data_IF_064774972941
#
_entry.id   IF_064774972941
#
_cell.length_a   1.000
_cell.length_b   1.000
_cell.length_c   1.000
_cell.angle_alpha   90.00
_cell.angle_beta   90.00
_cell.angle_gamma   90.00
#
_symmetry.space_group_name_H-M   'P 1'
#
loop_
_entity.id
_entity.type
_entity.pdbx_description
1 polymer ?
#
# COMPACT_ATOMS: atom_id res chain seq x y z
N UNK A 1 7.58 10.97 7.71
CA UNK A 1 8.84 10.00 7.35
C UNK A 1 9.26 10.11 6.34
N UNK A 2 11.01 10.12 6.11
CA UNK A 2 11.07 10.61 4.41
C UNK A 2 12.68 9.44 4.75
N UNK A 3 12.95 8.58 4.01
CA UNK A 3 13.77 8.21 3.48
C UNK A 3 14.51 7.33 2.23
N UNK A 4 15.72 7.29 2.08
CA UNK A 4 15.86 5.74 1.06
C UNK A 4 16.57 4.93 1.82
N UNK A 5 16.31 3.45 0.82
CA UNK A 5 16.57 2.45 1.24
C UNK A 5 16.93 1.54 -0.02
N UNK A 6 17.55 0.80 0.02
CA UNK A 6 18.24 -0.49 -0.54
C UNK A 6 18.49 -1.89 -0.26
N UNK A 7 17.66 -1.74 1.62
CA UNK A 7 17.65 -2.95 2.57
C UNK A 7 15.96 -3.29 2.47
N UNK A 8 16.02 -4.53 2.01
CA UNK A 8 14.59 -5.14 2.25
C UNK A 8 14.08 -5.22 3.49
N UNK A 9 14.91 -5.69 4.28
CA UNK A 9 14.34 -5.86 5.89
C UNK A 9 13.27 -4.38 6.48
N UNK A 10 14.30 -3.39 5.95
CA UNK A 10 13.83 -2.12 7.10
C UNK A 10 13.24 -1.50 5.52
N UNK A 11 12.32 -1.72 4.65
CA UNK A 11 11.25 -1.20 3.92
C UNK A 11 9.95 -2.18 4.43
N UNK A 12 10.28 -3.31 4.66
CA UNK A 12 9.36 -4.31 5.17
C UNK A 12 8.56 -3.56 6.55
N UNK A 13 9.62 -3.62 7.65
CA UNK A 13 10.05 -3.19 8.85
C UNK A 13 8.66 -1.72 8.68
N UNK A 14 9.52 -1.18 7.82
CA UNK A 14 8.89 0.04 7.83
C UNK A 14 6.76 0.32 7.52
N UNK A 15 7.02 -0.81 6.03
CA UNK A 15 5.37 -0.97 5.74
C UNK A 15 4.33 -1.52 7.23
N UNK A 16 5.12 -2.86 7.60
CA UNK A 16 4.47 -3.48 9.16
C UNK A 16 4.01 -2.27 9.91
N UNK A 17 4.73 -1.09 10.12
CA UNK A 17 4.19 -0.14 10.85
C UNK A 17 2.29 0.20 10.67
N UNK A 18 2.33 0.24 8.90
CA UNK A 18 1.02 0.92 8.63
C UNK A 18 0.30 -0.15 8.10
N UNK A 19 0.78 -1.39 7.71
CA UNK A 19 -0.20 -2.63 7.73
C UNK A 19 0.71 -3.77 8.38
N UNK A 20 0.17 -4.15 9.44
CA UNK A 20 1.12 -5.26 10.22
C UNK A 20 1.63 -5.94 9.40
N UNK A 21 0.70 -7.03 8.64
CA UNK A 21 0.88 -8.20 7.76
C UNK A 21 1.47 -8.05 6.57
N UNK A 22 2.11 -7.01 6.71
CA UNK A 22 2.64 -6.46 4.84
C UNK A 22 4.20 -7.74 4.74
N UNK A 23 4.16 -7.85 3.72
CA UNK A 23 5.28 -8.88 3.22
C UNK A 23 6.29 -8.31 1.96
N UNK A 24 7.87 -8.32 2.00
CA UNK A 24 8.03 -8.77 0.71
C UNK A 24 9.11 -9.75 0.42
N UNK A 25 8.70 -10.01 -0.46
CA UNK A 25 9.23 -11.28 -1.15
C UNK A 25 9.97 -11.43 -2.56
N UNK A 26 10.57 -12.53 -2.74
CA UNK A 26 11.49 -12.81 -3.74
C UNK A 26 11.99 -11.63 -4.24
N UNK A 27 12.70 -10.47 -3.84
CA UNK A 27 13.12 -9.79 -4.55
C UNK A 27 14.66 -9.99 -4.83
N UNK A 28 15.13 -9.19 -5.70
CA UNK A 28 16.38 -9.13 -5.73
C UNK A 28 17.08 -8.25 -5.79
N UNK A 29 18.05 -8.61 -4.75
CA UNK A 29 18.69 -7.37 -3.66
C UNK A 29 19.82 -6.41 -4.45
N UNK A 30 20.21 -7.25 -5.78
CA UNK A 30 20.60 -6.34 -6.50
C UNK A 30 19.93 -5.03 -7.38
N UNK A 31 18.99 -5.02 -7.38
CA UNK A 31 17.68 -4.15 -7.89
C UNK A 31 16.63 -3.86 -6.92
N UNK A 32 16.88 -3.48 -5.78
CA UNK A 32 16.46 -3.08 -4.31
C UNK A 32 16.72 -1.69 -4.36
N UNK A 33 15.67 -1.09 -4.41
CA UNK A 33 15.51 0.79 -3.79
C UNK A 33 14.31 1.55 -3.83
N UNK A 34 13.94 2.01 -2.86
CA UNK A 34 13.10 2.44 -2.08
C UNK A 34 13.41 3.95 -1.68
N UNK A 35 12.49 5.05 -2.55
CA UNK A 35 12.63 5.85 -1.88
C UNK A 35 11.47 6.49 -1.15
N UNK A 36 11.19 6.33 0.04
CA UNK A 36 9.73 6.46 1.11
C UNK A 36 9.70 7.73 1.93
N UNK A 37 8.32 8.16 1.30
CA UNK A 37 7.41 9.52 2.38
C UNK A 37 6.41 9.06 3.06
N UNK A 38 6.23 9.45 4.10
CA UNK A 38 4.94 9.36 4.67
C UNK A 38 4.63 10.17 5.79
N UNK A 39 3.23 10.40 5.87
CA UNK A 39 2.64 11.41 6.73
C UNK A 39 1.59 10.84 7.31
N UNK A 40 1.54 10.71 8.67
CA UNK A 40 0.58 10.13 9.44
C UNK A 40 -0.19 10.80 10.23
N UNK A 41 -1.82 11.55 9.92
CA UNK A 41 -2.77 11.96 10.38
C UNK A 41 -3.36 11.37 11.36
N UNK A 42 -4.57 12.17 11.60
CA UNK A 42 -5.09 11.56 13.18
C UNK A 42 -5.94 10.36 12.65
N UNK A 43 -6.70 10.11 11.23
CA UNK A 43 -7.02 9.04 11.40
C UNK A 43 -6.86 8.19 10.10
N UNK A 44 -6.00 8.47 9.23
CA UNK A 44 -5.05 8.17 8.28
C UNK A 44 -3.86 8.57 8.15
N UNK A 45 -3.19 7.35 7.45
CA UNK A 45 -1.47 7.80 6.97
C UNK A 45 -1.75 7.57 5.80
N UNK A 46 -0.74 8.62 4.96
CA UNK A 46 -0.29 8.62 3.71
C UNK A 46 0.84 8.46 3.21
N UNK A 47 0.86 7.95 2.11
CA UNK A 47 2.28 7.35 1.92
C UNK A 47 2.84 7.59 0.17
N UNK A 48 3.93 7.41 -0.19
CA UNK A 48 4.18 8.08 -1.47
C UNK A 48 5.80 7.20 -1.38
N UNK A 49 5.92 6.20 -2.00
CA UNK A 49 7.04 5.86 -2.05
C UNK A 49 7.45 5.82 -3.79
N UNK A 50 8.33 5.99 -4.74
CA UNK A 50 9.37 4.91 -5.19
C UNK A 50 10.00 3.79 -5.31
N UNK A 51 9.45 2.82 -6.16
CA UNK A 51 10.68 1.43 -6.36
C UNK A 51 11.60 1.62 -7.28
N UNK A 52 12.32 1.17 -7.45
CA UNK A 52 13.04 0.59 -8.24
C UNK A 52 13.86 -0.70 -7.96
N UNK A 53 12.60 -1.63 -8.26
CA UNK A 53 12.88 -3.40 -7.74
C UNK A 53 12.05 -4.05 -8.29
N UNK A 54 12.53 -5.64 -8.39
CA UNK A 54 11.90 -6.82 -8.91
C UNK A 54 11.84 -7.47 -7.34
N UNK A 55 10.41 -7.58 -6.93
CA UNK A 55 9.78 -8.13 -5.68
C UNK A 55 8.14 -8.24 -5.74
N UNK A 56 8.17 -9.10 -4.80
CA UNK A 56 6.47 -9.61 -4.56
C UNK A 56 5.99 -9.28 -3.12
N UNK A 57 5.02 -8.00 -3.24
CA UNK A 57 4.40 -7.32 -2.16
C UNK A 57 3.24 -8.78 -1.88
N UNK A 58 3.06 -8.30 -0.43
CA UNK A 58 1.98 -8.97 -0.14
C UNK A 58 1.45 -8.01 1.36
N UNK A 59 -0.30 -7.74 1.19
CA UNK A 59 -0.90 -7.13 2.73
C UNK A 59 -2.14 -7.62 2.88
N UNK A 60 -2.49 -7.69 4.29
CA UNK A 60 -3.96 -8.06 4.64
C UNK A 60 -4.05 -7.22 5.22
N UNK A 61 -4.81 -5.94 5.23
CA UNK A 61 -5.10 -4.55 5.92
C UNK A 61 -6.88 -4.87 6.40
N UNK A 62 -6.53 -6.10 7.76
CA UNK A 62 -7.34 -6.25 8.58
C UNK A 62 -7.85 -4.76 9.26
N UNK A 63 -9.17 -4.78 9.37
CA UNK A 63 -9.50 -3.74 9.97
C UNK A 63 -9.31 -1.95 9.27
N UNK A 64 -8.80 -2.14 8.08
CA UNK A 64 -8.22 -1.05 7.49
C UNK A 64 -8.93 -0.90 6.22
N UNK A 65 -8.97 0.33 5.85
CA UNK A 65 -9.64 0.70 4.71
C UNK A 65 -7.72 1.26 3.48
N UNK A 66 -7.55 0.47 2.41
CA UNK A 66 -6.17 0.76 1.53
C UNK A 66 -7.18 1.15 0.13
N UNK A 67 -6.01 2.54 -0.03
CA UNK A 67 -6.73 3.04 -1.31
C UNK A 67 -5.30 3.28 -1.87
N UNK A 68 -5.02 2.62 -2.78
CA UNK A 68 -3.99 3.17 -3.70
C UNK A 68 -3.88 3.37 -5.28
N UNK A 69 -2.61 4.36 -6.04
CA UNK A 69 -3.09 4.69 -7.05
C UNK A 69 -1.26 3.90 -7.29
N UNK A 70 -1.25 3.31 -8.41
CA UNK A 70 -0.07 2.94 -9.22
C UNK A 70 0.28 3.58 -10.50
N UNK A 71 1.63 3.61 -10.34
CA UNK A 71 1.96 4.11 -11.80
C UNK A 71 3.20 3.54 -12.17
N UNK A 72 2.69 2.35 -12.62
CA UNK A 72 3.88 0.91 -13.37
C UNK A 72 2.71 0.57 -14.13
N UNK A 73 3.77 0.61 -15.56
CA UNK A 73 2.76 -0.12 -16.87
C UNK A 73 3.16 -1.44 -16.55
N UNK A 74 3.81 -2.03 -15.95
CA UNK A 74 4.14 -3.72 -15.67
C UNK A 74 4.06 -4.01 -14.00
N UNK A 75 3.34 -3.38 -13.61
CA UNK A 75 2.76 -4.18 -11.80
C UNK A 75 1.74 -4.69 -12.36
N UNK A 76 1.26 -5.21 -11.65
CA UNK A 76 0.29 -6.34 -11.29
C UNK A 76 -0.15 -6.73 -10.18
N UNK A 77 -1.38 -6.18 -9.42
CA UNK A 77 -2.08 -6.20 -8.30
C UNK A 77 -3.24 -7.07 -8.47
N UNK A 78 -3.49 -8.01 -7.33
CA UNK A 78 -4.36 -9.02 -7.29
C UNK A 78 -5.20 -8.82 -5.56
N UNK A 79 -6.34 -8.99 -5.45
CA UNK A 79 -7.02 -8.85 -4.27
C UNK A 79 -7.78 -10.32 -4.35
N UNK A 80 -7.31 -11.37 -3.77
CA UNK A 80 -8.13 -12.15 -3.75
C UNK A 80 -7.64 -12.97 -5.04
N UNK A 81 -8.42 -13.62 -5.46
CA UNK A 81 -8.35 -14.10 -6.64
C UNK A 81 -8.40 -12.94 -8.13
N UNK A 82 -9.20 -11.89 -7.75
CA UNK A 82 -9.30 -10.97 -8.42
C UNK A 82 -7.93 -10.14 -8.89
N UNK A 83 -8.15 -9.99 -10.12
CA UNK A 83 -6.87 -8.96 -11.09
C UNK A 83 -7.14 -7.53 -10.90
N UNK A 84 -6.73 -6.76 -10.58
CA UNK A 84 -7.06 -5.38 -10.27
C UNK A 84 -6.41 -4.72 -11.25
N UNK A 85 -7.20 -3.25 -12.13
CA UNK A 85 -6.60 -2.33 -12.82
C UNK A 85 -5.77 -1.71 -12.09
N UNK A 86 -4.18 -2.22 -12.26
CA UNK A 86 -3.44 -1.02 -11.53
C UNK A 86 -2.74 0.12 -12.12
N UNK A 87 -3.94 0.49 -13.18
CA UNK A 87 -3.87 2.01 -13.79
C UNK A 87 -4.73 2.82 -12.99
N UNK A 88 -5.49 2.65 -12.13
CA UNK A 88 -6.58 2.76 -11.63
C UNK A 88 -6.20 2.41 -10.55
N UNK A 89 -7.09 3.97 -9.98
CA UNK A 89 -7.04 3.65 -8.31
C UNK A 89 -8.18 2.54 -7.78
N UNK A 90 -7.22 2.22 -6.62
CA UNK A 90 -8.22 0.34 -6.39
C UNK A 90 -7.88 0.70 -4.91
N UNK A 91 -9.13 0.24 -4.15
CA UNK A 91 -9.90 0.12 -2.85
C UNK A 91 -9.43 -1.15 -1.91
N UNK A 92 -9.45 -1.57 -1.57
CA UNK A 92 -9.18 -2.95 -0.61
C UNK A 92 -9.55 -2.49 1.12
N UNK A 93 -10.57 -3.42 1.06
CA UNK A 93 -11.36 -3.39 2.11
C UNK A 93 -11.25 -4.15 3.34
N UNK A 94 -9.80 -4.42 4.02
CA UNK A 94 -9.55 -6.10 4.59
C UNK A 94 -9.36 -7.09 4.33
N UNK A 95 -9.62 -6.78 2.68
CA UNK A 95 -8.47 -7.93 1.68
C UNK A 95 -7.56 -8.46 1.32
N UNK A 96 -6.94 -9.23 1.41
CA UNK A 96 -5.61 -9.61 1.22
C UNK A 96 -5.12 -8.68 -0.29
N UNK A 97 -3.87 -8.20 -0.60
CA UNK A 97 -3.53 -7.55 -1.49
C UNK A 97 -2.07 -7.92 -2.01
N UNK A 98 -2.03 -8.34 -3.17
CA UNK A 98 -0.83 -8.83 -3.40
C UNK A 98 -0.36 -8.07 -4.81
N UNK A 99 1.04 -7.72 -5.00
CA UNK A 99 1.64 -6.68 -6.04
C UNK A 99 2.75 -7.61 -6.26
N UNK A 100 3.56 -7.46 -7.48
CA UNK A 100 4.15 -8.08 -8.47
C UNK A 100 4.88 -6.78 -9.06
N UNK A 101 6.05 -6.21 -8.84
CA UNK A 101 6.68 -5.14 -9.35
C UNK A 101 8.25 -5.66 -10.16
N UNK A 102 8.15 -5.40 -11.39
CA UNK A 102 9.59 -5.89 -11.79
C UNK A 102 10.49 -4.48 -12.06
N UNK A 103 9.89 -3.37 -11.91
CA UNK A 103 10.65 -2.12 -12.75
C UNK A 103 10.48 -1.25 -11.86
N UNK A 104 10.38 0.06 -12.34
CA UNK A 104 10.14 1.46 -11.73
C UNK A 104 9.09 1.61 -11.62
N UNK A 105 8.39 1.64 -10.66
CA UNK A 105 6.72 2.37 -10.22
C UNK A 105 7.04 3.62 -9.10
N UNK A 106 6.10 4.32 -8.81
CA UNK A 106 5.50 5.06 -8.18
C UNK A 106 4.23 4.66 -7.58
N UNK A 107 4.05 4.74 -6.36
CA UNK A 107 2.97 3.92 -5.42
C UNK A 107 2.36 5.27 -4.66
N UNK A 108 1.13 5.67 -4.26
CA UNK A 108 0.18 6.91 -3.48
C UNK A 108 0.01 5.93 -3.15
N UNK A 109 -0.29 5.92 -1.26
CA UNK A 109 -1.40 5.03 -0.77
C UNK A 109 -2.40 5.54 0.35
N UNK A 110 -3.29 5.63 0.94
CA UNK A 110 -3.71 5.21 1.91
C UNK A 110 -4.40 5.05 2.86
N UNK A 111 -3.79 4.72 3.39
CA UNK A 111 -4.13 3.44 5.02
C UNK A 111 -5.41 4.10 6.03
N UNK A 112 -6.51 3.53 6.13
CA UNK A 112 -7.59 4.76 7.21
C UNK A 112 -8.14 3.36 7.88
N UNK A 113 -8.14 3.88 8.87
CA UNK A 113 -8.85 3.04 9.94
C UNK A 113 -10.62 2.80 9.43
N UNK A 114 -10.63 1.48 9.36
CA UNK A 114 -11.95 1.30 9.02
C UNK A 114 -12.95 1.87 9.69
N UNK A 115 -12.69 1.86 10.86
CA UNK A 115 -14.29 2.25 11.84
C UNK A 115 -14.91 4.03 12.02
N UNK A 116 -13.41 4.41 11.66
CA UNK A 116 -12.96 6.10 10.97
C UNK A 116 -13.44 6.24 9.88
N UNK A 117 -13.71 6.17 8.81
CA UNK A 117 -14.31 5.67 7.41
C UNK A 117 -15.17 5.67 7.07
N UNK A 118 -15.75 4.79 7.80
CA UNK A 118 -17.07 4.66 8.00
C UNK A 118 -17.99 5.36 8.59
N UNK A 119 -17.55 6.09 9.93
CA UNK A 119 -17.77 7.54 10.80
C UNK A 119 -17.84 8.24 9.56
N UNK A 120 -16.84 8.77 9.23
CA UNK A 120 -16.80 9.99 8.27
C UNK A 120 -17.90 10.03 6.82
N UNK A 121 -18.14 8.91 6.71
CA UNK A 121 -18.74 8.59 5.61
C UNK A 121 -20.14 8.94 5.78
N UNK A 122 -20.65 8.13 6.99
CA UNK A 122 -22.09 8.68 7.58
C UNK A 122 -22.32 9.99 7.61
N UNK A 123 -21.23 10.89 8.30
CA UNK A 123 -21.41 12.33 8.96
C UNK A 123 -21.77 12.82 7.24
N UNK A 124 -20.96 12.82 6.20
CA UNK A 124 -21.23 12.87 5.00
C UNK A 124 -22.26 12.98 4.03
N UNK A 125 -22.85 12.03 4.60
CA UNK A 125 -24.06 11.52 3.48
C UNK A 125 -25.39 11.61 4.40
N UNK A 126 -25.25 12.05 5.87
CA UNK A 126 -26.10 12.22 6.56
C UNK A 126 -27.15 11.28 7.63
N UNK A 127 -26.40 10.30 6.84
CA UNK A 127 -26.82 8.74 7.28
C UNK A 127 -26.52 8.33 8.91
N UNK A 128 -27.21 8.47 9.92
CA UNK A 128 -26.91 8.03 10.97
C UNK A 128 -27.43 7.15 11.63
N UNK A 129 -27.77 5.89 10.72
CA UNK A 129 -28.03 4.57 11.41
C UNK A 129 -27.04 3.43 11.34
#
# INVERSE_FOLDING_TARGET
MQFTSADLERVESTWQQFVPSSSLQKADPRRFRFDWRSEELETASLIDYRLAAQVHSRAEPLEQLLVCRVEAPDARVWSGRESLDAQSVWISDGTEVEARWDRSARVRAGVFDHQAAENRARQITGDDR
#
